data_IF_576891040413
#
_entry.id   IF_576891040413
#
_cell.length_a   1.000
_cell.length_b   1.000
_cell.length_c   1.000
_cell.angle_alpha   90.00
_cell.angle_beta   90.00
_cell.angle_gamma   90.00
#
_symmetry.space_group_name_H-M   'P 1'
#
loop_
_entity.id
_entity.type
_entity.pdbx_description
1 polymer ?
#
# COMPACT_ATOMS: atom_id res chain seq x y z
N UNK A 1 7.80 -10.00 8.11
CA UNK A 1 6.82 -9.27 7.13
C UNK A 1 7.21 -7.58 7.26
N UNK A 2 7.40 -7.49 5.47
CA UNK A 2 7.45 -6.26 5.08
C UNK A 2 5.81 -5.60 5.46
N UNK A 3 6.51 -4.12 6.50
CA UNK A 3 5.53 -3.27 6.47
C UNK A 3 5.80 -2.77 5.79
N UNK A 4 4.54 -2.53 4.52
CA UNK A 4 4.79 -1.61 3.55
C UNK A 4 3.34 -0.80 3.92
N UNK A 5 3.88 0.70 4.28
CA UNK A 5 3.66 2.06 4.47
C UNK A 5 2.56 2.49 3.61
N UNK A 6 1.37 2.19 3.00
CA UNK A 6 0.28 3.13 1.88
C UNK A 6 0.90 4.26 2.67
N UNK A 7 1.43 5.26 1.41
CA UNK A 7 0.99 6.89 1.52
C UNK A 7 -0.35 7.38 1.41
N UNK A 8 -0.85 7.06 -0.15
CA UNK A 8 -2.12 7.83 -0.24
C UNK A 8 -2.88 6.43 -1.29
N UNK A 9 -3.64 6.53 -1.49
CA UNK A 9 -4.36 5.90 -2.48
C UNK A 9 -5.55 6.70 -3.99
N UNK A 10 -4.95 6.50 -4.76
CA UNK A 10 -5.69 7.65 -5.90
C UNK A 10 -6.71 6.69 -6.35
N UNK A 11 -8.20 7.20 -6.50
CA UNK A 11 -9.13 6.45 -7.51
C UNK A 11 -9.64 7.61 -8.76
N UNK A 12 -9.50 7.19 -10.00
CA UNK A 12 -9.74 8.04 -10.62
C UNK A 12 -11.46 7.48 -11.90
N UNK A 13 -12.04 8.16 -12.59
CA UNK A 13 -13.10 7.86 -13.20
C UNK A 13 -14.06 6.71 -12.19
N UNK A 14 -14.40 6.53 -11.10
CA UNK A 14 -15.11 5.95 -10.40
C UNK A 14 -17.11 6.04 -10.37
N UNK A 15 -17.55 4.66 -10.67
CA UNK A 15 -19.03 5.46 -11.06
C UNK A 15 -19.56 5.91 -9.51
N UNK A 16 -20.75 6.82 -9.54
CA UNK A 16 -21.84 7.63 -8.57
C UNK A 16 -22.08 5.94 -7.52
N UNK A 17 -21.83 5.26 -7.41
CA UNK A 17 -22.13 3.88 -6.76
C UNK A 17 -21.29 3.56 -5.76
N UNK A 18 -19.77 4.16 -6.44
CA UNK A 18 -18.97 3.82 -5.38
C UNK A 18 -18.70 4.45 -3.92
N UNK A 19 -19.70 5.75 -4.04
CA UNK A 19 -19.70 6.50 -3.14
C UNK A 19 -20.13 5.74 -1.60
N UNK A 20 -21.26 5.29 -2.05
CA UNK A 20 -22.04 4.19 -1.11
C UNK A 20 -21.55 2.92 -0.96
N UNK A 21 -20.81 2.26 -1.98
CA UNK A 21 -19.69 1.02 -1.33
C UNK A 21 -18.64 1.73 -0.26
N UNK A 22 -17.99 2.86 -0.35
CA UNK A 22 -16.81 3.50 0.73
C UNK A 22 -17.56 3.85 1.64
N UNK A 23 -18.51 4.65 1.57
CA UNK A 23 -19.49 4.67 3.14
C UNK A 23 -19.43 3.36 3.98
N UNK A 24 -19.86 2.38 3.46
CA UNK A 24 -19.90 1.13 4.38
C UNK A 24 -18.86 0.73 4.89
N UNK A 25 -17.73 0.54 3.40
CA UNK A 25 -16.37 0.22 3.89
C UNK A 25 -15.74 0.46 4.95
N UNK A 26 -15.96 2.28 5.15
CA UNK A 26 -15.73 3.08 6.02
C UNK A 26 -15.63 2.71 7.52
N UNK A 27 -17.02 1.41 7.56
CA UNK A 27 -17.20 1.40 8.91
C UNK A 27 -16.39 -0.05 9.03
N UNK A 28 -15.51 -0.78 8.46
CA UNK A 28 -14.41 -2.01 8.17
C UNK A 28 -13.19 -1.01 8.12
N UNK A 29 -12.92 0.12 7.70
CA UNK A 29 -11.76 0.54 7.19
C UNK A 29 -11.26 1.43 8.35
N UNK A 30 -10.11 1.53 8.88
CA UNK A 30 -9.35 2.42 9.85
C UNK A 30 -9.69 3.76 9.44
N UNK A 31 -9.52 4.63 10.55
CA UNK A 31 -9.33 5.80 10.01
C UNK A 31 -8.30 6.61 9.15
N UNK A 32 -6.57 6.10 9.99
CA UNK A 32 -5.91 6.07 9.51
C UNK A 32 -5.50 5.86 7.98
N UNK A 33 -6.60 4.79 7.65
CA UNK A 33 -6.24 4.02 5.97
C UNK A 33 -7.45 4.99 5.15
N UNK A 34 -8.51 5.15 5.82
CA UNK A 34 -9.71 5.92 5.13
C UNK A 34 -8.78 7.31 4.81
N UNK A 35 -8.40 8.44 5.60
CA UNK A 35 -7.64 8.93 5.33
C UNK A 35 -6.81 9.22 4.20
N UNK A 36 -6.18 8.27 3.93
CA UNK A 36 -5.29 7.99 2.67
C UNK A 36 -6.12 8.00 1.09
N UNK A 37 -7.30 7.13 1.28
CA UNK A 37 -8.18 7.03 0.36
C UNK A 37 -8.82 8.79 -0.46
N UNK A 38 -7.89 9.18 -1.40
CA UNK A 38 -7.90 10.61 -2.32
C UNK A 38 -9.28 9.62 -3.69
N UNK A 39 -10.74 10.30 -3.55
CA UNK A 39 -11.33 10.10 -4.63
C UNK A 39 -11.46 11.36 -5.77
N UNK A 40 -10.76 11.56 -6.87
CA UNK A 40 -10.91 12.21 -7.92
C UNK A 40 -12.11 12.14 -8.62
N UNK A 41 -12.97 12.96 -8.66
CA UNK A 41 -14.19 13.52 -9.33
C UNK A 41 -13.11 14.21 -10.95
N UNK A 42 -12.31 14.96 -11.19
CA UNK A 42 -11.56 15.11 -12.46
C UNK A 42 -10.42 14.89 -12.16
N UNK A 43 -9.55 14.61 -14.01
CA UNK A 43 -8.35 14.68 -13.71
C UNK A 43 -7.81 15.50 -12.79
N UNK A 44 -7.72 16.68 -13.73
CA UNK A 44 -7.41 17.97 -12.43
C UNK A 44 -6.80 17.77 -11.28
N UNK A 45 -7.99 17.44 -10.58
CA UNK A 45 -7.97 17.00 -9.21
C UNK A 45 -6.62 16.47 -8.75
N UNK A 46 -5.92 15.29 -9.74
CA UNK A 46 -5.76 14.27 -9.79
C UNK A 46 -4.08 14.57 -9.94
N UNK A 47 -3.98 15.34 -10.83
CA UNK A 47 -2.31 16.31 -11.22
C UNK A 47 -1.87 17.30 -10.18
N UNK A 48 -2.96 17.56 -9.13
CA UNK A 48 -2.40 18.32 -7.66
C UNK A 48 -1.39 17.34 -6.80
N UNK A 49 -1.43 15.89 -7.25
CA UNK A 49 -1.00 14.91 -6.54
C UNK A 49 -0.04 14.35 -6.82
N UNK A 50 0.01 13.85 -8.34
CA UNK A 50 0.93 13.01 -9.28
C UNK A 50 1.14 14.08 -10.77
N UNK A 51 2.62 14.46 -11.09
CA UNK A 51 2.89 15.59 -11.99
C UNK A 51 2.88 14.65 -13.66
N UNK A 52 2.43 15.28 -14.22
CA UNK A 52 2.39 14.73 -15.53
C UNK A 52 3.40 13.92 -16.15
N UNK A 53 4.62 14.41 -15.84
CA UNK A 53 5.97 13.79 -16.32
C UNK A 53 6.32 12.23 -16.35
N UNK A 54 5.45 11.78 -15.05
CA UNK A 54 5.28 10.08 -14.55
C UNK A 54 4.06 9.24 -14.97
N UNK A 55 3.13 10.28 -15.47
CA UNK A 55 2.08 9.27 -16.25
C UNK A 55 2.22 8.96 -17.71
N UNK A 56 1.76 7.78 -17.55
CA UNK A 56 1.92 7.16 -19.15
C UNK A 56 1.61 8.10 -20.24
N UNK A 57 2.06 8.14 -21.07
CA UNK A 57 1.23 8.62 -22.19
C UNK A 57 -0.04 8.24 -23.01
N UNK A 58 -0.70 7.48 -22.25
CA UNK A 58 -2.19 7.08 -22.67
C UNK A 58 -2.62 7.77 -22.01
N UNK A 59 -2.44 8.51 -21.16
CA UNK A 59 -3.28 9.09 -19.81
C UNK A 59 -3.09 10.69 -19.97
N UNK A 60 -2.34 10.78 -21.17
CA UNK A 60 -2.00 12.63 -21.95
C UNK A 60 -0.43 12.75 -20.90
N UNK A 61 0.28 12.22 -19.92
CA UNK A 61 1.79 12.48 -19.17
C UNK A 61 2.77 12.29 -20.12
N UNK A 62 4.12 11.81 -19.50
CA UNK A 62 5.04 12.15 -20.76
C UNK A 62 6.28 10.78 -20.73
N UNK A 63 5.78 10.31 -19.46
CA UNK A 63 6.41 8.72 -19.64
C UNK A 63 6.09 7.36 -20.62
N UNK A 64 6.55 6.56 -20.51
CA UNK A 64 6.65 4.92 -21.77
C UNK A 64 4.59 4.97 -21.70
N UNK A 65 4.56 4.41 -22.63
CA UNK A 65 3.14 4.01 -23.16
C UNK A 65 2.81 2.85 -21.68
N UNK A 66 1.31 2.78 -21.41
CA UNK A 66 1.19 1.34 -20.56
C UNK A 66 1.56 -0.13 -21.07
N UNK A 67 1.47 -0.15 -21.86
CA UNK A 67 1.96 -1.37 -22.39
C UNK A 67 3.33 -1.48 -22.77
N UNK A 68 4.11 -0.52 -22.44
CA UNK A 68 5.70 -0.72 -22.52
C UNK A 68 6.67 -0.75 -21.49
N UNK A 69 5.55 0.13 -20.30
CA UNK A 69 5.44 -0.32 -18.77
C UNK A 69 4.93 -1.10 -18.19
N UNK A 70 3.96 -2.27 -18.87
CA UNK A 70 3.73 -3.84 -18.25
C UNK A 70 4.64 -4.20 -19.01
N UNK A 71 5.14 -4.41 -19.84
CA UNK A 71 5.71 -5.09 -20.49
C UNK A 71 7.61 -5.30 -19.66
N UNK A 72 8.23 -3.71 -19.15
CA UNK A 72 8.74 -4.02 -18.65
C UNK A 72 8.74 -4.03 -17.32
N UNK A 73 7.72 -4.27 -16.70
CA UNK A 73 7.20 -4.85 -15.45
C UNK A 73 7.57 -6.91 -15.31
N UNK A 74 6.80 -6.80 -15.71
CA UNK A 74 7.12 -8.50 -16.67
C UNK A 74 8.17 -9.07 -16.17
N UNK A 75 8.94 -8.19 -17.36
CA UNK A 75 10.51 -8.96 -17.89
C UNK A 75 11.03 -8.83 -16.42
N UNK A 76 10.64 -7.86 -15.79
CA UNK A 76 11.83 -7.44 -14.23
C UNK A 76 11.22 -8.77 -13.40
N UNK A 77 9.93 -8.67 -13.05
CA UNK A 77 8.94 -9.94 -12.34
C UNK A 77 9.64 -11.06 -12.37
N UNK A 78 10.30 -11.57 -13.86
CA UNK A 78 10.45 -12.78 -14.17
C UNK A 78 12.17 -12.97 -13.99
N UNK A 79 13.06 -12.04 -14.25
CA UNK A 79 14.36 -11.59 -13.44
C UNK A 79 14.59 -11.78 -12.57
N UNK A 80 13.34 -11.34 -11.20
CA UNK A 80 13.71 -11.54 -9.94
C UNK A 80 12.88 -12.66 -9.48
N UNK A 81 12.34 -13.64 -10.09
CA UNK A 81 12.00 -15.07 -9.94
C UNK A 81 12.57 -15.60 -8.73
N UNK A 82 13.93 -15.89 -8.77
CA UNK A 82 14.46 -16.87 -8.16
C UNK A 82 14.51 -15.72 -6.57
N UNK A 83 14.59 -14.75 -6.55
CA UNK A 83 14.76 -13.77 -4.93
C UNK A 83 12.82 -14.13 -4.57
N UNK A 84 11.99 -14.11 -5.58
CA UNK A 84 10.78 -14.48 -4.57
C UNK A 84 10.76 -16.25 -4.16
N UNK A 85 11.05 -16.87 -4.99
CA UNK A 85 11.17 -18.38 -4.64
C UNK A 85 11.87 -18.35 -3.04
N UNK A 86 13.17 -17.95 -3.17
CA UNK A 86 14.32 -17.89 -1.99
C UNK A 86 13.35 -17.18 -0.85
N UNK A 87 12.55 -15.96 -1.14
CA UNK A 87 12.03 -15.10 0.02
C UNK A 87 10.63 -16.03 0.59
N UNK A 88 10.19 -16.93 -0.39
CA UNK A 88 8.95 -17.80 0.15
C UNK A 88 9.43 -18.75 0.92
N UNK A 89 10.99 -19.25 0.69
CA UNK A 89 11.21 -20.36 1.61
C UNK A 89 12.03 -19.59 2.87
N UNK A 90 12.05 -18.04 3.18
CA UNK A 90 12.58 -17.72 4.34
C UNK A 90 11.35 -17.96 5.70
N UNK A 91 11.79 -18.75 6.61
CA UNK A 91 11.16 -18.49 7.84
C UNK A 91 11.88 -17.66 9.25
N UNK A 92 11.17 -17.07 9.92
CA UNK A 92 11.84 -16.92 11.06
C UNK A 92 12.55 -17.95 11.90
N UNK A 93 13.34 -18.02 12.56
CA UNK A 93 13.98 -18.85 13.54
C UNK A 93 13.67 -18.24 14.80
N UNK A 94 12.47 -19.23 15.27
CA UNK A 94 11.79 -18.46 16.65
C UNK A 94 12.69 -18.28 17.99
N UNK A 95 13.79 -19.40 17.62
CA UNK A 95 14.64 -20.28 18.92
C UNK A 95 15.54 -18.92 19.31
N UNK A 96 15.72 -18.35 18.07
CA UNK A 96 17.13 -17.03 18.16
C UNK A 96 16.52 -15.57 18.48
N UNK A 97 14.22 -15.71 18.33
CA UNK A 97 13.94 -14.65 18.88
C UNK A 97 14.43 -14.06 19.99
N UNK A 98 14.67 -12.93 20.80
CA UNK A 98 15.15 -12.27 22.15
C UNK A 98 13.89 -12.34 23.03
N UNK A 99 12.88 -11.91 22.67
CA UNK A 99 11.30 -11.84 22.99
C UNK A 99 10.65 -12.61 22.82
N UNK A 100 9.97 -13.55 23.52
CA UNK A 100 8.68 -14.52 23.22
C UNK A 100 7.07 -13.42 22.93
N UNK A 101 6.36 -13.93 21.25
CA UNK A 101 5.51 -12.49 21.53
C UNK A 101 4.30 -13.17 22.44
N UNK A 102 3.74 -12.52 23.39
CA UNK A 102 2.52 -12.89 23.81
C UNK A 102 1.52 -12.17 22.92
N UNK A 103 0.56 -13.33 22.15
CA UNK A 103 -0.07 -12.76 20.75
C UNK A 103 -1.52 -12.55 21.61
N UNK A 104 -1.84 -12.49 23.16
CA UNK A 104 -3.37 -12.60 23.60
C UNK A 104 -3.32 -10.77 23.71
N UNK A 105 -2.49 -10.13 23.82
CA UNK A 105 -2.96 -8.41 24.04
C UNK A 105 -1.87 -7.38 23.47
N UNK A 106 -1.57 -7.04 22.56
CA UNK A 106 -1.40 -5.92 21.76
C UNK A 106 -0.87 -5.98 20.11
N UNK A 107 -1.74 -5.44 19.11
CA UNK A 107 -1.47 -5.79 17.46
C UNK A 107 0.17 -5.65 17.31
N UNK A 108 0.83 -6.00 17.72
CA UNK A 108 2.35 -5.97 17.26
C UNK A 108 3.21 -4.73 17.45
N UNK A 109 2.69 -3.93 18.52
CA UNK A 109 3.12 -2.97 18.99
C UNK A 109 4.64 -3.13 20.43
N UNK A 110 5.49 -3.85 19.51
CA UNK A 110 6.41 -4.00 20.82
C UNK A 110 7.90 -3.07 20.21
N UNK A 111 7.49 -1.69 20.65
CA UNK A 111 8.60 -1.04 20.97
C UNK A 111 9.32 -0.70 22.11
N UNK A 112 9.77 0.24 22.46
CA UNK A 112 10.58 0.68 23.84
C UNK A 112 9.29 1.59 24.49
N UNK A 113 8.35 1.84 23.76
CA UNK A 113 7.57 2.22 24.28
C UNK A 113 7.50 2.33 25.47
N UNK A 114 7.99 2.77 27.06
CA UNK A 114 8.13 3.46 28.66
C UNK A 114 5.97 3.22 28.69
N UNK A 115 5.76 2.52 29.28
CA UNK A 115 4.27 2.33 29.87
C UNK A 115 4.30 3.64 31.12
N UNK A 116 3.92 4.07 30.78
CA UNK A 116 3.24 5.43 31.56
C UNK A 116 2.34 4.95 32.41
N UNK A 117 2.89 4.42 33.72
CA UNK A 117 1.55 3.97 34.85
C UNK A 117 1.02 5.54 35.12
N UNK A 118 -0.12 5.26 35.28
CA UNK A 118 -1.41 6.27 35.33
C UNK A 118 -2.51 6.09 36.73
N UNK A 119 -1.81 6.61 37.62
CA UNK A 119 -2.46 6.62 38.77
C UNK A 119 -4.37 6.66 38.55
#
# INVERSE_FOLDING_TARGET
>A
MYSTRIKEVHILNYPSVFDKLLAIAKLFIKPKLYDRLKLHSSFESFLNYVPLEVLPKDYGGEEKSMDELEKMLKLKLIEYGDRFDKLDTLRVNESLRPTAIDCQENFGVHGTFRQMNID
#
